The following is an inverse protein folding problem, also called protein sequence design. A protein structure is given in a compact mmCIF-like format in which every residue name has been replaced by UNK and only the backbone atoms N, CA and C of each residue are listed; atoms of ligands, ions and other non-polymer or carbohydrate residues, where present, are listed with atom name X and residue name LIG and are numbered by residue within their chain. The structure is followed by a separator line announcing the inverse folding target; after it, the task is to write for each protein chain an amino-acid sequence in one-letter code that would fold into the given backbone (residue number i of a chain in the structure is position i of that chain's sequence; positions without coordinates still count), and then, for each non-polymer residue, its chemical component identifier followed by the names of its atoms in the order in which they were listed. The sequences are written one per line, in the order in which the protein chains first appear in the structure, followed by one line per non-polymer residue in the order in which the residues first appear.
data_IF_420387282964
#
_entry.id   IF_420387282964
#
_cell.length_a   1.000
_cell.length_b   1.000
_cell.length_c   1.000
_cell.angle_alpha   90.00
_cell.angle_beta   90.00
_cell.angle_gamma   90.00
#
_symmetry.space_group_name_H-M   'P 1'
#
loop_
_entity.id
_entity.type
_entity.pdbx_description
1 polymer ?
#
# COMPACT_ATOMS: atom_id res chain seq x y z
N UNK A 1 27.81 -23.55 37.70
CA UNK A 1 27.24 -23.40 36.18
C UNK A 1 25.60 -23.87 35.87
N UNK A 2 24.83 -23.64 35.98
CA UNK A 2 23.16 -24.40 35.84
C UNK A 2 22.33 -23.12 35.37
N UNK A 3 21.02 -23.68 34.90
CA UNK A 3 20.09 -23.47 34.43
C UNK A 3 20.15 -22.55 33.04
N UNK A 4 18.84 -22.51 31.89
CA UNK A 4 17.85 -23.87 31.62
C UNK A 4 18.00 -23.95 30.68
N UNK A 5 17.36 -25.13 29.89
CA UNK A 5 16.68 -25.20 28.15
C UNK A 5 15.08 -25.12 28.84
N UNK A 6 14.63 -23.84 27.90
CA UNK A 6 12.97 -23.57 27.96
C UNK A 6 12.98 -24.38 26.72
N UNK A 7 12.22 -25.46 27.55
CA UNK A 7 10.94 -26.18 26.57
C UNK A 7 9.48 -25.45 26.83
N UNK A 8 8.82 -25.24 26.17
CA UNK A 8 7.35 -24.44 27.06
C UNK A 8 6.56 -25.28 25.54
N UNK A 9 5.86 -26.38 26.00
CA UNK A 9 4.30 -26.98 25.35
C UNK A 9 3.29 -26.16 25.01
N UNK A 10 2.47 -26.58 24.67
CA UNK A 10 1.33 -26.03 24.14
C UNK A 10 0.75 -25.16 23.93
N UNK A 11 0.15 -24.49 22.93
CA UNK A 11 -1.32 -24.46 22.94
C UNK A 11 -1.46 -23.82 21.47
N UNK A 12 -2.74 -24.85 20.58
CA UNK A 12 -3.10 -24.62 19.85
C UNK A 12 -4.07 -23.59 20.12
N UNK A 13 -4.26 -22.12 19.79
CA UNK A 13 -5.09 -21.16 20.42
C UNK A 13 -5.57 -20.37 18.65
N UNK A 14 -6.76 -20.79 18.14
CA UNK A 14 -7.10 -20.43 17.23
C UNK A 14 -7.36 -19.34 16.77
N UNK A 15 -6.71 -18.95 15.40
CA UNK A 15 -6.83 -17.25 14.96
C UNK A 15 -7.70 -16.98 14.93
N UNK A 16 -8.27 -16.28 15.90
CA UNK A 16 -9.04 -15.40 15.34
C UNK A 16 -9.14 -14.22 16.41
N UNK A 17 -8.03 -14.01 17.42
CA UNK A 17 -8.00 -12.94 18.26
C UNK A 17 -6.56 -12.08 17.97
N UNK A 18 -6.01 -12.17 17.17
CA UNK A 18 -5.72 -10.70 16.92
C UNK A 18 -6.30 -9.78 16.50
N UNK A 19 -6.77 -9.47 17.34
CA UNK A 19 -7.78 -8.43 17.29
C UNK A 19 -7.87 -7.53 18.80
N UNK A 20 -6.62 -7.35 19.54
CA UNK A 20 -6.86 -6.73 20.90
C UNK A 20 -6.02 -5.03 20.86
N UNK A 21 -7.00 -4.49 20.46
CA UNK A 21 -7.04 -2.79 21.03
C UNK A 21 -5.84 -1.68 21.12
N UNK A 22 -5.49 -1.51 20.19
CA UNK A 22 -5.60 0.54 20.39
C UNK A 22 -6.70 0.76 19.33
N UNK A 23 -7.52 1.82 19.95
CA UNK A 23 -8.88 2.47 18.87
C UNK A 23 -8.64 2.06 17.64
N UNK A 24 -9.75 0.91 16.95
CA UNK A 24 -9.61 0.89 15.52
C UNK A 24 -8.31 1.30 14.28
N UNK A 25 -7.17 1.24 14.93
CA UNK A 25 -6.00 1.18 14.03
C UNK A 25 -5.81 -0.50 13.69
N UNK A 26 -6.40 -0.64 12.47
CA UNK A 26 -5.97 -1.66 11.77
C UNK A 26 -5.98 -1.54 11.06
N UNK A 27 -4.72 -2.56 11.17
CA UNK A 27 -2.87 -2.33 9.66
C UNK A 27 -3.74 -2.42 8.46
N UNK A 28 -3.46 -1.53 7.53
CA UNK A 28 -4.07 -1.63 6.44
C UNK A 28 -3.49 -2.63 5.58
N UNK A 29 -3.44 -3.43 4.65
CA UNK A 29 -3.71 -4.22 3.37
C UNK A 29 -3.14 -3.69 2.12
N UNK A 30 -1.67 -3.66 2.65
CA UNK A 30 -0.51 -2.94 1.57
C UNK A 30 -0.16 -4.32 0.55
N UNK A 31 -0.48 -3.69 -0.74
CA UNK A 31 -0.55 -4.80 -1.77
C UNK A 31 0.55 -3.90 -2.33
N UNK A 32 1.58 -4.36 -3.36
CA UNK A 32 2.08 -4.35 -4.56
C UNK A 32 1.50 -3.90 -5.70
N UNK A 33 1.30 -2.91 -6.47
CA UNK A 33 0.98 -2.87 -7.62
C UNK A 33 0.90 -3.77 -8.92
N UNK A 34 1.81 -4.67 -8.87
CA UNK A 34 1.80 -6.19 -10.05
C UNK A 34 0.53 -7.02 -9.30
N UNK A 35 0.44 -7.31 -7.77
CA UNK A 35 -0.43 -8.53 -7.28
C UNK A 35 -2.02 -7.46 -7.26
N UNK A 36 -2.01 -5.91 -7.35
CA UNK A 36 -2.96 -5.38 -7.20
C UNK A 36 -3.63 -5.72 -9.30
N UNK A 37 -2.51 -5.65 -9.56
CA UNK A 37 -3.18 -5.42 -11.14
C UNK A 37 -4.08 -7.12 -11.40
N UNK A 38 -3.19 -8.29 -10.64
CA UNK A 38 -4.12 -9.34 -10.86
C UNK A 38 -5.38 -9.56 -10.34
N UNK A 39 -5.37 -9.00 -8.65
CA UNK A 39 -6.05 -8.85 -7.73
C UNK A 39 -7.72 -8.60 -8.49
N UNK A 40 -7.11 -7.20 -9.19
CA UNK A 40 -8.18 -6.22 -9.67
C UNK A 40 -8.87 -6.40 -11.02
N UNK A 41 -8.52 -7.15 -11.65
CA UNK A 41 -7.95 -6.91 -13.09
C UNK A 41 -7.79 -5.67 -13.69
N UNK A 42 -7.45 -4.68 -13.20
CA UNK A 42 -6.90 -3.76 -14.17
C UNK A 42 -5.32 -3.35 -14.39
N UNK A 43 -4.85 -2.82 -15.67
CA UNK A 43 -3.74 -2.80 -15.59
C UNK A 43 -2.79 -1.98 -15.16
N UNK A 44 -1.44 -2.76 -15.34
CA UNK A 44 -0.51 -2.19 -14.44
C UNK A 44 -0.33 -0.56 -14.31
N UNK A 45 -0.15 -0.02 -15.88
CA UNK A 45 -0.34 1.54 -16.11
C UNK A 45 -1.42 2.24 -16.31
N UNK A 46 -2.31 1.43 -15.75
CA UNK A 46 -3.66 2.54 -15.20
C UNK A 46 -3.57 2.84 -13.91
N UNK A 47 -2.81 1.71 -12.97
CA UNK A 47 -3.11 1.84 -11.44
C UNK A 47 -1.96 2.57 -11.76
N UNK A 48 -0.69 2.72 -11.98
CA UNK A 48 0.72 3.75 -11.61
C UNK A 48 0.03 4.99 -12.27
N UNK A 49 -0.63 5.23 -13.16
CA UNK A 49 -1.22 5.72 -13.73
C UNK A 49 -2.00 6.76 -12.43
N UNK A 50 -2.95 6.60 -11.98
CA UNK A 50 -3.85 6.77 -10.78
C UNK A 50 -2.99 7.03 -9.48
N UNK A 51 -2.11 6.13 -9.39
CA UNK A 51 -1.15 6.59 -8.17
C UNK A 51 -0.39 7.75 -8.20
N UNK A 52 0.37 8.12 -9.66
CA UNK A 52 1.27 9.57 -10.22
C UNK A 52 0.12 10.57 -10.18
N UNK A 53 -1.48 10.47 -10.43
CA UNK A 53 -2.47 11.51 -10.16
C UNK A 53 -2.87 12.00 -8.68
N UNK A 54 -2.33 11.03 -7.63
CA UNK A 54 -2.99 10.86 -6.50
C UNK A 54 -4.24 10.73 -6.24
N UNK A 55 -5.07 10.13 -7.20
CA UNK A 55 -6.49 9.71 -7.25
C UNK A 55 -6.37 8.41 -5.57
N UNK A 56 -5.23 7.57 -5.68
CA UNK A 56 -5.58 6.55 -4.82
C UNK A 56 -4.59 7.05 -4.00
N UNK A 57 -4.84 6.07 -2.69
CA UNK A 57 -4.31 6.29 -1.23
C UNK A 57 -2.64 5.21 -1.52
N UNK A 58 -1.64 5.97 -1.77
CA UNK A 58 -0.24 4.52 -1.92
C UNK A 58 0.81 5.27 -1.06
N UNK A 59 2.03 4.41 -0.89
CA UNK A 59 2.98 4.17 0.20
C UNK A 59 4.07 4.25 -1.53
N UNK A 60 5.24 4.74 -1.32
CA UNK A 60 5.96 4.59 -2.10
C UNK A 60 7.30 3.72 -1.21
N UNK A 61 7.78 2.09 -1.48
CA UNK A 61 8.59 2.04 -0.92
C UNK A 61 9.88 1.80 -1.80
N UNK A 62 10.94 2.35 -2.02
CA UNK A 62 12.46 2.26 -2.87
C UNK A 62 11.66 2.48 -4.19
N UNK A 63 11.78 1.52 -5.09
CA UNK A 63 11.40 1.44 -6.48
C UNK A 63 9.94 0.72 -6.37
N UNK A 64 9.17 0.43 -5.51
CA UNK A 64 7.65 0.04 -5.71
C UNK A 64 7.03 0.70 -4.78
N UNK A 65 5.60 0.41 -5.52
CA UNK A 65 4.23 1.35 -4.62
C UNK A 65 3.43 0.33 -4.28
N UNK A 66 3.09 0.65 -2.79
CA UNK A 66 2.38 -0.32 -2.09
C UNK A 66 1.14 0.74 -1.96
N UNK A 67 -0.08 0.03 -2.75
CA UNK A 67 -1.37 0.40 -2.65
C UNK A 67 -1.77 -0.34 -1.33
N UNK A 68 -2.90 0.68 -0.70
CA UNK A 68 -3.79 0.21 0.51
C UNK A 68 -5.21 -0.11 -0.61
N UNK A 69 -5.46 -1.21 -0.18
CA UNK A 69 -6.81 -1.84 -0.53
C UNK A 69 -8.09 -1.49 -0.27
N UNK A 70 -8.10 -1.35 1.29
CA UNK A 70 -9.47 -0.97 1.86
C UNK A 70 -9.23 0.04 1.03
N UNK A 71 -8.94 1.46 1.10
CA UNK A 71 -8.89 2.83 0.63
C UNK A 71 -9.29 2.31 -1.20
N UNK A 72 -8.40 1.89 -1.76
CA UNK A 72 -8.91 1.69 -3.21
C UNK A 72 -10.18 0.66 -3.43
N UNK A 73 -10.74 0.11 -2.93
CA UNK A 73 -12.03 -0.42 -2.69
C UNK A 73 -12.82 0.73 -2.42
N UNK A 74 -12.52 1.59 -1.45
CA UNK A 74 -13.55 2.50 -0.95
C UNK A 74 -14.04 3.48 -2.45
N UNK A 75 -12.42 3.74 -2.93
CA UNK A 75 -12.67 4.21 -4.25
C UNK A 75 -13.17 3.83 -5.75
N UNK A 76 -13.03 2.68 -5.91
CA UNK A 76 -13.83 1.82 -6.80
C UNK A 76 -15.36 1.73 -6.57
N UNK A 77 -15.46 1.80 -5.60
CA UNK A 77 -17.23 1.49 -5.07
C UNK A 77 -18.10 3.24 -4.70
N UNK A 78 -16.87 4.21 -4.68
CA UNK A 78 -17.65 5.73 -4.34
C UNK A 78 -17.49 6.39 -6.05
N UNK A 79 -16.85 5.64 -6.94
CA UNK A 79 -16.74 5.88 -8.21
C UNK A 79 -15.59 7.35 -8.47
N UNK A 80 -15.17 8.20 -9.63
CA UNK A 80 -14.05 9.26 -9.40
C UNK A 80 -14.81 10.47 -9.43
N UNK A 81 -14.97 10.75 -8.44
CA UNK A 81 -15.15 11.96 -7.98
C UNK A 81 -14.34 13.24 -8.26
N UNK A 82 -14.41 14.55 -8.92
CA UNK A 82 -13.75 15.10 -10.01
C UNK A 82 -13.28 15.86 -8.11
N UNK A 83 -12.10 15.88 -8.01
CA UNK A 83 -11.42 16.55 -7.22
C UNK A 83 -10.34 17.56 -7.80
N UNK A 84 -10.75 19.00 -8.21
CA UNK A 84 -9.96 19.65 -8.87
C UNK A 84 -8.37 19.90 -8.14
N UNK A 85 -7.41 19.11 -8.35
CA UNK A 85 -6.46 19.57 -7.63
C UNK A 85 -5.24 20.30 -8.49
N UNK A 86 -5.23 21.43 -8.19
CA UNK A 86 -4.41 22.83 -8.49
C UNK A 86 -3.18 21.75 -7.93
N UNK A 87 -1.99 21.37 -8.14
CA UNK A 87 -0.58 21.93 -7.49
C UNK A 87 0.73 21.03 -8.57
N UNK A 88 1.40 21.51 -8.29
CA UNK A 88 2.56 21.21 -9.72
C UNK A 88 3.36 19.78 -8.89
N UNK A 89 3.26 18.82 -9.45
CA UNK A 89 4.55 17.72 -9.79
C UNK A 89 5.68 18.37 -10.11
N UNK A 90 6.16 18.72 -8.94
CA UNK A 90 7.73 18.91 -9.57
C UNK A 90 8.81 17.96 -9.78
N UNK A 91 9.11 17.16 -10.82
CA UNK A 91 10.11 16.24 -11.19
C UNK A 91 11.13 16.37 -10.84
N UNK A 92 11.51 16.45 -9.55
CA UNK A 92 13.18 16.08 -9.54
C UNK A 92 13.85 15.11 -10.53
N UNK A 93 14.81 15.69 -11.38
CA UNK A 93 15.56 14.89 -12.17
C UNK A 93 15.11 14.60 -13.35
N UNK A 94 15.39 15.26 -14.53
CA UNK A 94 16.05 15.35 -15.72
C UNK A 94 17.49 16.47 -15.65
N UNK A 95 18.80 15.89 -15.53
CA UNK A 95 19.40 16.95 -15.53
C UNK A 95 19.43 17.33 -17.10
N UNK A 96 19.25 18.72 -17.75
CA UNK A 96 19.58 18.57 -19.61
C UNK A 96 20.82 18.52 -19.93
N UNK A 97 20.83 17.47 -20.63
CA UNK A 97 22.11 17.06 -21.38
C UNK A 97 22.37 18.35 -22.18
N UNK A 98 23.33 18.87 -21.82
CA UNK A 98 23.92 20.26 -22.47
C UNK A 98 24.57 19.66 -23.72
N UNK A 99 23.91 19.93 -24.84
CA UNK A 99 24.19 19.18 -26.60
C UNK A 99 25.55 20.51 -26.79
N UNK A 100 26.71 20.30 -26.53
CA UNK A 100 27.50 21.02 -27.18
C UNK A 100 27.48 22.31 -29.23
#
# INVERSE_FOLDING_TARGET
MTKKYYTNNTNILPEKEFNFIVSDVRIPRMVPLQTLADESGISYKALWQMCKQNKIVHIKSGNKFLVNVDKFVEYLNAGELEVENDDKIETRGRKLKDTA
#
